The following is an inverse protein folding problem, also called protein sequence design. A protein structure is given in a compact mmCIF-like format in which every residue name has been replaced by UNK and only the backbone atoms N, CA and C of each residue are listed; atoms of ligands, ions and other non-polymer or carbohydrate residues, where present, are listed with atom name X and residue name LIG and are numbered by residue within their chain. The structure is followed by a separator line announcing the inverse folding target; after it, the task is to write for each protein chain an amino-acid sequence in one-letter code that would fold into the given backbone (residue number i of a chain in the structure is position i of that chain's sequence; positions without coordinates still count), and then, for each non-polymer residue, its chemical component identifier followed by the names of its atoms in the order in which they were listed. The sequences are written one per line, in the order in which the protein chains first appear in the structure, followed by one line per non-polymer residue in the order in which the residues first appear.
data_IF_914359388034
#
_entry.id   IF_914359388034
#
_cell.length_a   1.000
_cell.length_b   1.000
_cell.length_c   1.000
_cell.angle_alpha   90.00
_cell.angle_beta   90.00
_cell.angle_gamma   90.00
#
_symmetry.space_group_name_H-M   'P 1'
#
loop_
_entity.id
_entity.type
_entity.pdbx_description
1 polymer ?
#
# COMPACT_ATOMS: atom_id res chain seq x y z
N UNK A 1 -12.85 -42.38 10.86
CA UNK A 1 -12.51 -41.68 10.16
C UNK A 1 -12.61 -41.74 9.73
N UNK A 2 -12.72 -41.65 9.30
CA UNK A 2 -12.55 -41.37 9.32
C UNK A 2 -12.80 -40.77 8.36
N UNK A 3 -12.79 -40.21 8.84
CA UNK A 3 -13.31 -40.17 7.92
C UNK A 3 -13.12 -38.72 8.10
N UNK A 4 -13.12 -38.49 8.61
CA UNK A 4 -12.99 -37.48 8.68
C UNK A 4 -12.39 -36.76 7.82
N UNK A 5 -11.84 -36.79 8.03
CA UNK A 5 -10.03 -36.88 8.01
C UNK A 5 -10.43 -36.49 6.58
N UNK A 6 -10.55 -37.50 6.27
CA UNK A 6 -10.82 -37.23 4.52
C UNK A 6 -11.87 -36.41 4.29
N UNK A 7 -12.11 -35.12 5.24
CA UNK A 7 -12.54 -34.57 4.79
C UNK A 7 -12.49 -33.64 4.15
N UNK A 8 -11.35 -32.58 4.05
CA UNK A 8 -10.98 -32.23 3.13
C UNK A 8 -11.01 -32.53 2.00
N UNK A 9 -10.54 -33.14 1.52
CA UNK A 9 -10.16 -34.52 0.24
C UNK A 9 -11.68 -34.90 -0.40
N UNK A 10 -12.73 -34.57 0.63
CA UNK A 10 -13.82 -35.33 0.06
C UNK A 10 -14.65 -34.13 -0.53
N UNK A 11 -14.66 -32.59 -0.35
CA UNK A 11 -14.89 -31.53 -0.99
C UNK A 11 -15.03 -31.59 -2.47
N UNK A 12 -16.13 -31.18 -3.09
CA UNK A 12 -16.17 -31.43 -4.62
C UNK A 12 -15.30 -30.15 -5.09
N UNK A 13 -14.38 -30.68 -6.34
CA UNK A 13 -13.56 -29.66 -6.72
C UNK A 13 -14.08 -28.46 -7.17
N UNK A 14 -15.50 -28.39 -7.51
CA UNK A 14 -16.18 -26.68 -7.92
C UNK A 14 -16.24 -26.45 -6.58
N UNK A 15 -16.60 -26.87 -5.10
CA UNK A 15 -16.66 -25.89 -3.91
C UNK A 15 -15.69 -25.48 -3.38
N UNK A 16 -14.12 -26.37 -3.43
CA UNK A 16 -12.97 -26.23 -2.98
C UNK A 16 -12.59 -24.68 -3.96
N UNK A 17 -12.72 -25.06 -5.06
CA UNK A 17 -12.52 -23.92 -5.92
C UNK A 17 -13.08 -22.38 -5.90
N UNK A 18 -14.48 -22.75 -5.07
CA UNK A 18 -15.27 -21.37 -4.83
C UNK A 18 -15.05 -20.65 -3.31
N UNK A 19 -14.27 -21.39 -2.53
CA UNK A 19 -13.48 -21.15 -1.44
C UNK A 19 -12.27 -20.56 -1.53
N UNK A 20 -11.73 -20.80 -2.44
CA UNK A 20 -10.25 -20.59 -2.37
C UNK A 20 -10.40 -18.91 -3.32
N UNK A 21 -10.94 -19.08 -4.18
CA UNK A 21 -11.79 -17.89 -4.80
C UNK A 21 -12.38 -16.87 -3.57
N UNK A 22 -13.16 -16.90 -3.15
CA UNK A 22 -13.56 -16.14 -2.21
C UNK A 22 -12.38 -15.68 -1.11
N UNK A 23 -11.80 -16.84 -0.65
CA UNK A 23 -10.55 -16.25 0.43
C UNK A 23 -9.49 -15.45 -0.14
N UNK A 24 -9.59 -15.75 -1.45
CA UNK A 24 -8.43 -14.60 -2.25
C UNK A 24 -8.97 -13.51 -2.82
N UNK A 25 -10.23 -13.15 -2.96
CA UNK A 25 -10.94 -11.55 -2.99
C UNK A 25 -10.73 -11.38 -1.54
N UNK A 26 -11.08 -11.84 -0.55
CA UNK A 26 -10.94 -10.99 0.73
C UNK A 26 -9.77 -10.70 0.96
N UNK A 27 -8.33 -11.15 0.62
CA UNK A 27 -7.04 -11.11 1.25
C UNK A 27 -7.02 -9.77 -0.05
N UNK A 28 -7.28 -9.76 -1.21
CA UNK A 28 -7.09 -9.09 -2.35
C UNK A 28 -7.66 -7.40 -1.40
N UNK A 29 -8.82 -7.74 -0.88
CA UNK A 29 -9.69 -6.34 -0.79
C UNK A 29 -9.05 -5.84 0.82
N UNK A 30 -8.62 -6.97 1.45
CA UNK A 30 -7.64 -6.43 3.00
C UNK A 30 -6.51 -5.82 2.32
N UNK A 31 -5.50 -6.35 1.57
CA UNK A 31 -4.32 -5.89 0.64
C UNK A 31 -4.59 -3.95 0.18
N UNK A 32 -5.69 -4.49 -0.92
CA UNK A 32 -6.08 -2.85 -1.18
C UNK A 32 -6.60 -1.67 0.32
N UNK A 33 -7.21 -2.00 0.78
CA UNK A 33 -7.48 -1.29 2.05
C UNK A 33 -6.01 -0.76 2.95
N UNK A 34 -5.14 -1.60 3.21
CA UNK A 34 -3.92 -1.46 3.58
C UNK A 34 -3.06 -0.46 3.12
N UNK A 35 -3.17 -0.89 1.32
CA UNK A 35 -2.38 0.26 0.78
C UNK A 35 -2.51 1.36 0.62
N UNK A 36 -3.78 1.89 0.64
CA UNK A 36 -5.04 2.73 0.90
C UNK A 36 -4.80 3.31 1.72
N UNK A 37 -4.70 3.08 2.86
CA UNK A 37 -4.11 3.79 4.62
C UNK A 37 -2.83 3.81 4.80
N UNK A 38 -1.93 3.22 3.73
CA UNK A 38 -0.39 3.73 4.03
C UNK A 38 -0.46 4.48 3.02
N UNK A 39 -1.05 4.88 1.82
CA UNK A 39 -0.62 5.83 1.24
C UNK A 39 -1.35 7.16 1.77
N UNK A 40 -2.15 6.91 2.51
CA UNK A 40 -3.60 8.44 2.76
C UNK A 40 -1.74 8.85 3.97
N UNK A 41 -1.48 7.92 4.56
CA UNK A 41 -0.50 8.25 5.70
C UNK A 41 1.11 9.17 5.52
N UNK A 42 1.37 8.10 4.24
CA UNK A 42 2.71 8.71 4.07
C UNK A 42 1.96 10.36 2.91
N UNK A 43 1.61 10.53 2.43
CA UNK A 43 0.45 11.69 1.99
C UNK A 43 0.41 12.43 2.78
N UNK A 44 0.20 12.65 4.00
CA UNK A 44 0.10 13.04 5.09
C UNK A 44 1.29 13.58 5.87
N UNK A 45 2.37 12.42 5.83
CA UNK A 45 3.83 12.95 6.87
C UNK A 45 4.45 13.76 4.75
N UNK A 46 4.26 13.67 4.02
CA UNK A 46 4.57 14.54 2.90
C UNK A 46 4.00 16.39 3.36
N UNK A 47 2.86 16.17 2.99
CA UNK A 47 2.23 17.34 3.62
C UNK A 47 2.68 18.35 4.80
N UNK A 48 2.58 17.74 5.38
CA UNK A 48 3.27 18.00 7.14
C UNK A 48 4.59 18.86 6.55
N UNK A 49 5.32 17.90 5.96
CA UNK A 49 7.05 18.01 5.78
C UNK A 49 7.09 19.64 5.15
N UNK A 50 6.09 19.27 3.91
CA UNK A 50 6.10 20.55 3.17
C UNK A 50 5.53 21.82 3.86
N UNK A 51 4.43 21.84 4.87
CA UNK A 51 3.94 23.03 5.44
C UNK A 51 5.06 23.05 6.34
N UNK A 52 5.67 22.50 6.96
CA UNK A 52 6.61 23.27 8.07
C UNK A 52 8.31 23.74 7.03
N UNK A 53 8.54 23.36 5.83
CA UNK A 53 9.39 24.11 5.33
C UNK A 53 8.67 25.65 4.13
N UNK A 54 7.33 25.94 4.41
CA UNK A 54 6.30 26.72 3.51
C UNK A 54 6.65 26.58 2.05
N UNK A 55 6.30 25.21 2.04
CA UNK A 55 6.05 24.70 0.43
C UNK A 55 4.41 24.10 0.48
N UNK A 56 4.32 24.21 -0.69
CA UNK A 56 3.22 23.61 -1.39
C UNK A 56 2.96 21.80 -1.78
N UNK A 57 2.24 21.43 -1.18
CA UNK A 57 1.88 19.78 -1.34
C UNK A 57 0.96 19.44 -2.60
N UNK A 58 0.21 20.19 -3.05
CA UNK A 58 -0.14 20.04 -4.24
C UNK A 58 -0.36 21.42 -4.79
N UNK A 59 -0.28 21.65 -5.68
CA UNK A 59 0.80 20.40 -7.04
C UNK A 59 1.80 20.04 -6.19
N UNK A 60 2.12 18.52 -6.50
CA UNK A 60 3.46 18.00 -6.04
C UNK A 60 4.79 18.51 -7.15
N UNK A 61 5.42 19.63 -6.67
CA UNK A 61 6.75 20.13 -7.53
C UNK A 61 7.40 19.11 -7.45
N UNK A 62 8.19 18.53 -8.95
CA UNK A 62 9.19 17.32 -8.70
C UNK A 62 10.40 18.06 -7.72
N UNK A 63 10.97 18.96 -8.05
CA UNK A 63 11.91 19.76 -7.15
C UNK A 63 11.88 19.32 -5.21
N UNK A 64 10.67 19.74 -4.90
CA UNK A 64 10.32 19.99 -3.89
C UNK A 64 9.78 18.27 -3.27
N UNK A 65 9.91 17.03 -3.88
CA UNK A 65 9.20 15.78 -4.06
C UNK A 65 10.82 15.61 -4.36
N UNK A 66 11.81 15.58 -4.67
CA UNK A 66 12.99 15.39 -4.64
C UNK A 66 13.75 15.60 -3.30
N UNK A 67 13.60 16.58 -3.36
CA UNK A 67 14.13 17.06 -1.63
C UNK A 67 13.95 16.49 -0.69
N UNK A 68 11.93 16.32 -0.26
CA UNK A 68 11.58 15.34 0.67
C UNK A 68 12.39 13.54 0.69
N UNK A 69 12.27 13.22 -0.62
CA UNK A 69 12.67 11.82 -0.75
C UNK A 69 14.24 12.12 -0.62
N UNK A 70 14.68 12.77 -0.63
CA UNK A 70 16.48 13.09 -0.16
C UNK A 70 16.77 12.77 1.06
N UNK A 71 15.66 14.04 1.92
CA UNK A 71 15.84 14.05 3.48
C UNK A 71 15.75 13.05 3.85
N UNK A 72 14.69 11.79 3.67
CA UNK A 72 13.90 10.57 4.29
C UNK A 72 15.13 9.44 3.63
N UNK A 73 16.08 9.56 2.74
CA UNK A 73 17.60 8.85 2.87
C UNK A 73 18.87 9.25 3.57
N UNK A 74 18.43 10.77 3.69
CA UNK A 74 19.47 10.92 4.86
C UNK A 74 19.38 10.99 6.07
N UNK A 75 17.88 10.63 6.51
CA UNK A 75 18.00 10.04 7.97
C UNK A 75 17.57 9.12 8.47
N UNK A 76 18.30 8.07 7.07
CA UNK A 76 18.30 6.87 7.52
C UNK A 76 17.21 5.43 7.19
N UNK A 77 16.02 6.39 6.28
CA UNK A 77 14.91 5.20 5.75
C UNK A 77 15.33 4.62 4.98
N UNK A 78 15.04 3.45 5.26
CA UNK A 78 14.82 2.31 3.83
C UNK A 78 14.21 2.37 2.35
N UNK A 79 15.35 1.83 1.56
CA UNK A 79 14.72 2.13 0.35
C UNK A 79 13.13 2.38 -0.12
N UNK A 80 12.64 1.03 0.79
CA UNK A 80 11.46 0.32 0.10
C UNK A 80 10.46 1.52 0.71
N UNK A 81 10.83 1.82 2.08
CA UNK A 81 9.91 2.98 2.37
C UNK A 81 10.32 4.09 1.67
N UNK A 82 11.57 4.59 1.11
CA UNK A 82 11.00 5.83 0.50
C UNK A 82 10.40 6.13 -1.09
N UNK A 83 10.67 4.28 -2.07
CA UNK A 83 9.79 4.31 -2.76
C UNK A 83 8.34 3.99 -2.56
N UNK A 84 7.75 3.70 -1.56
CA UNK A 84 6.55 3.76 -0.83
C UNK A 84 5.75 4.70 -1.30
N UNK A 85 7.03 5.87 -0.74
CA UNK A 85 6.54 7.53 0.03
C UNK A 85 6.56 8.10 -1.40
N UNK A 86 7.07 7.86 -2.65
CA UNK A 86 6.89 8.47 -3.59
C UNK A 86 5.72 7.73 -4.42
N UNK A 87 5.49 6.99 -4.26
CA UNK A 87 4.34 6.08 -5.13
C UNK A 87 3.10 7.07 -4.48
N UNK A 88 2.94 7.33 -3.19
CA UNK A 88 2.06 7.84 -2.39
C UNK A 88 1.81 8.88 -2.90
N UNK A 89 2.91 9.94 -2.84
CA UNK A 89 2.99 11.07 -3.42
C UNK A 89 2.51 11.50 -5.12
N UNK A 90 2.69 10.13 -5.86
CA UNK A 90 2.34 10.33 -7.16
C UNK A 90 1.01 9.92 -7.67
N UNK A 91 0.31 9.22 -6.56
CA UNK A 91 -1.05 8.65 -6.44
C UNK A 91 -1.85 9.76 -5.89
N UNK A 92 -1.73 10.43 -5.38
CA UNK A 92 -2.34 11.14 -5.05
C UNK A 92 -2.23 12.90 -5.83
N UNK A 93 -1.30 12.84 -6.33
CA UNK A 93 -1.07 14.44 -7.61
C UNK A 93 -1.77 13.93 -8.48
N UNK A 94 -2.41 12.61 -8.68
CA UNK A 94 -3.27 12.09 -9.63
C UNK A 94 -2.22 11.97 -10.95
N UNK A 95 -1.44 11.28 -10.61
CA UNK A 95 -0.53 10.60 -11.18
C UNK A 95 -0.89 8.61 -11.18
N UNK A 96 -1.93 8.77 -10.81
CA UNK A 96 -2.55 7.22 -10.87
C UNK A 96 -3.19 6.56 -12.13
#
# INVERSE_FOLDING_TARGET
MHDLISLGPTLPGVLATAEIDATMAYAEAEKALATRAAYASDWRDFAAWCASGSATALPAHQGIVAAYLSSLADSGRKASTIGRRAAAIGHQDGGA
#
